data_IF_442149639751
#
_entry.id   IF_442149639751
#
_cell.length_a   1.000
_cell.length_b   1.000
_cell.length_c   1.000
_cell.angle_alpha   90.00
_cell.angle_beta   90.00
_cell.angle_gamma   90.00
#
_symmetry.space_group_name_H-M   'P 1'
#
loop_
_entity.id
_entity.type
_entity.pdbx_description
1 polymer ?
#
# COMPACT_ATOMS: atom_id res chain seq x y z
N UNK A 1 -9.53 -23.28 0.89
CA UNK A 1 -9.94 -22.09 1.00
C UNK A 1 -10.91 -21.34 0.32
N UNK A 2 -11.60 -20.72 1.26
CA UNK A 2 -12.06 -19.66 -0.10
C UNK A 2 -11.37 -18.21 0.15
N UNK A 3 -11.15 -18.29 -0.96
CA UNK A 3 -9.70 -16.86 -1.08
C UNK A 3 -10.70 -15.98 -0.92
N UNK A 4 -10.27 -14.55 -0.76
CA UNK A 4 -11.12 -13.33 -0.98
C UNK A 4 -10.76 -12.85 -2.37
N UNK A 5 -11.95 -12.96 -3.27
CA UNK A 5 -11.28 -12.05 -4.37
C UNK A 5 -10.94 -10.83 -4.26
N UNK A 6 -9.82 -10.00 -5.39
CA UNK A 6 -9.50 -8.97 -5.24
C UNK A 6 -9.90 -8.71 -6.57
N UNK A 7 -10.85 -7.83 -6.93
CA UNK A 7 -11.41 -7.65 -8.04
C UNK A 7 -10.26 -6.56 -9.01
N UNK A 8 -9.89 -5.49 -8.32
CA UNK A 8 -9.32 -4.58 -8.93
C UNK A 8 -7.53 -5.25 -9.24
N UNK A 9 -6.97 -6.01 -8.34
CA UNK A 9 -6.17 -5.91 -9.10
C UNK A 9 -6.30 -7.39 -10.36
N UNK A 10 -7.22 -8.21 -10.02
CA UNK A 10 -7.56 -8.97 -11.18
C UNK A 10 -7.84 -8.84 -12.20
N UNK A 11 -8.22 -7.80 -12.72
CA UNK A 11 -8.41 -6.27 -13.38
C UNK A 11 -7.36 -5.85 -14.15
N UNK A 12 -6.66 -5.97 -13.21
CA UNK A 12 -5.15 -5.04 -13.84
C UNK A 12 -4.69 -6.27 -14.82
N UNK A 13 -4.50 -7.51 -13.84
CA UNK A 13 -3.38 -8.49 -14.34
C UNK A 13 -4.43 -9.02 -15.69
N UNK A 14 -5.70 -8.99 -15.88
CA UNK A 14 -6.66 -9.13 -16.83
C UNK A 14 -5.89 -8.24 -18.54
N UNK A 15 -5.97 -6.87 -17.98
CA UNK A 15 -6.22 -6.01 -18.95
C UNK A 15 -4.60 -5.71 -19.13
N UNK A 16 -3.51 -6.30 -19.16
CA UNK A 16 -2.87 -6.62 -19.37
C UNK A 16 -2.00 -7.86 -19.89
N UNK A 17 -3.02 -8.82 -19.91
CA UNK A 17 -2.67 -10.54 -20.36
C UNK A 17 -2.25 -10.22 -21.56
N UNK A 18 -1.46 -11.34 -22.30
CA UNK A 18 -0.92 -11.74 -23.28
C UNK A 18 -0.39 -10.18 -24.24
N UNK A 19 0.22 -9.11 -23.74
CA UNK A 19 0.67 -8.07 -23.99
C UNK A 19 2.64 -8.51 -23.82
N UNK A 20 3.56 -8.41 -25.01
CA UNK A 20 4.45 -7.83 -24.31
C UNK A 20 4.77 -6.82 -23.36
N UNK A 21 4.81 -7.22 -21.73
CA UNK A 21 5.01 -6.00 -21.22
C UNK A 21 5.26 -7.22 -19.85
N UNK A 22 6.25 -6.78 -19.12
CA UNK A 22 6.20 -7.67 -17.29
C UNK A 22 5.20 -7.20 -16.27
N UNK A 23 4.42 -8.14 -15.86
CA UNK A 23 3.67 -7.47 -14.81
C UNK A 23 4.13 -7.51 -13.86
N UNK A 24 4.14 -6.51 -12.74
CA UNK A 24 4.92 -6.56 -11.23
C UNK A 24 3.77 -6.31 -10.31
N UNK A 25 3.68 -7.67 -9.15
CA UNK A 25 2.57 -7.41 -7.69
C UNK A 25 3.65 -6.80 -7.04
N UNK A 26 3.77 -5.70 -6.72
CA UNK A 26 4.68 -5.30 -5.75
C UNK A 26 3.52 -5.77 -4.01
N UNK A 27 4.25 -5.46 -3.19
CA UNK A 27 3.46 -4.83 -2.06
C UNK A 27 3.80 -5.35 -0.46
N UNK A 28 3.37 -5.03 0.61
CA UNK A 28 3.83 -5.65 1.20
C UNK A 28 3.75 -6.73 2.22
N UNK A 29 4.55 -7.63 3.17
CA UNK A 29 4.81 -9.16 3.12
C UNK A 29 3.30 -9.33 4.06
N UNK A 30 2.62 -10.13 3.66
CA UNK A 30 1.48 -10.66 3.75
C UNK A 30 -0.18 -9.83 3.35
N UNK A 31 -0.06 -9.04 2.25
CA UNK A 31 -1.07 -8.56 1.40
C UNK A 31 -1.68 -9.33 0.81
N UNK A 32 -0.70 -10.44 0.18
CA UNK A 32 -1.47 -11.33 -0.30
C UNK A 32 -1.64 -11.48 -1.54
N UNK A 33 -0.15 -11.16 -2.33
CA UNK A 33 0.85 -11.42 -3.44
C UNK A 33 0.22 -12.83 -4.16
N UNK A 34 1.07 -13.65 -3.49
CA UNK A 34 0.67 -15.09 -3.88
C UNK A 34 -0.92 -15.60 -3.96
N UNK A 35 -1.38 -14.97 -3.27
CA UNK A 35 -3.04 -15.87 -3.09
C UNK A 35 -3.27 -14.99 -4.66
N UNK A 36 -3.17 -14.06 -4.47
CA UNK A 36 -3.61 -13.06 -6.20
C UNK A 36 -3.00 -13.58 -7.31
N UNK A 37 -1.74 -14.52 -7.31
CA UNK A 37 -1.37 -15.09 -8.46
C UNK A 37 -2.14 -16.81 -8.29
N UNK A 38 -2.32 -17.15 -7.16
CA UNK A 38 -3.04 -18.45 -6.69
C UNK A 38 -4.21 -18.20 -7.80
N UNK A 39 -5.06 -16.92 -7.39
CA UNK A 39 -6.55 -16.71 -8.04
C UNK A 39 -6.41 -16.48 -9.62
N UNK A 40 -5.34 -15.69 -9.86
CA UNK A 40 -5.36 -15.61 -11.98
C UNK A 40 -4.96 -16.73 -12.36
N UNK A 41 -4.03 -17.68 -11.61
CA UNK A 41 -3.40 -19.13 -12.21
C UNK A 41 -5.08 -20.13 -12.54
N UNK A 42 -6.07 -19.85 -11.63
CA UNK A 42 -7.20 -20.31 -11.32
C UNK A 42 -8.38 -19.97 -12.62
N UNK A 43 -8.25 -18.53 -12.54
CA UNK A 43 -9.05 -17.79 -13.82
C UNK A 43 -8.10 -18.33 -14.92
N UNK A 44 -7.18 -18.43 -15.33
CA UNK A 44 -6.50 -18.71 -16.57
C UNK A 44 -6.53 -20.16 -16.89
N UNK A 45 -6.70 -21.18 -16.45
CA UNK A 45 -7.26 -22.44 -16.02
C UNK A 45 -8.76 -23.08 -16.86
N UNK A 46 -9.47 -22.29 -16.01
CA UNK A 46 -10.96 -21.55 -16.06
C UNK A 46 -10.88 -21.23 -17.42
N UNK A 47 -10.13 -20.25 -18.13
CA UNK A 47 -10.59 -19.35 -19.60
C UNK A 47 -9.70 -20.46 -20.80
N UNK A 48 -9.71 -21.93 -20.78
CA UNK A 48 -8.92 -22.46 -21.61
C UNK A 48 -7.31 -22.77 -21.36
N UNK A 49 -6.64 -22.34 -20.56
CA UNK A 49 -4.94 -22.10 -20.75
C UNK A 49 -4.86 -23.80 -19.87
N UNK A 50 -3.87 -24.15 -20.64
CA UNK A 50 -3.71 -25.41 -20.08
C UNK A 50 -2.61 -25.73 -18.56
N UNK A 51 -2.38 -26.75 -17.89
CA UNK A 51 -1.76 -26.33 -17.16
C UNK A 51 -0.35 -26.34 -17.66
N UNK A 52 -0.15 -27.12 -18.75
CA UNK A 52 1.27 -27.41 -18.81
C UNK A 52 1.75 -25.93 -19.27
N UNK A 53 1.11 -24.71 -19.81
CA UNK A 53 1.23 -23.73 -20.06
C UNK A 53 1.60 -22.70 -19.12
N UNK A 54 1.37 -23.28 -17.74
CA UNK A 54 1.85 -22.29 -16.47
C UNK A 54 2.74 -22.90 -15.34
N UNK A 55 3.84 -22.06 -15.69
CA UNK A 55 5.21 -22.27 -14.89
C UNK A 55 4.93 -21.06 -13.60
N UNK A 56 4.93 -21.77 -12.53
CA UNK A 56 4.70 -21.13 -11.05
C UNK A 56 5.90 -21.57 -10.18
N UNK A 57 6.29 -20.40 -9.83
CA UNK A 57 7.78 -20.79 -8.75
C UNK A 57 7.45 -19.68 -7.70
N UNK A 58 7.72 -20.06 -6.45
CA UNK A 58 7.60 -19.66 -5.08
C UNK A 58 8.87 -19.67 -5.01
N UNK A 59 9.65 -19.03 -4.38
CA UNK A 59 11.44 -18.68 -4.45
C UNK A 59 11.72 -18.57 -2.78
N UNK A 60 10.46 -18.77 -1.74
CA UNK A 60 10.56 -18.94 -0.52
C UNK A 60 10.29 -20.51 -0.21
N UNK A 61 9.94 -21.05 -0.84
CA UNK A 61 9.65 -22.84 -1.31
C UNK A 61 11.24 -23.21 -1.24
N UNK A 62 11.60 -24.10 -0.05
CA UNK A 62 13.17 -24.63 -0.37
C UNK A 62 13.05 -25.82 -1.38
N UNK A 63 12.19 -26.32 -1.40
CA UNK A 63 12.21 -27.19 -3.37
C UNK A 63 12.62 -26.82 -4.39
N UNK A 64 12.80 -25.07 -4.57
CA UNK A 64 13.42 -23.76 -5.74
C UNK A 64 14.38 -23.40 -5.35
N UNK A 65 15.11 -24.09 -4.09
CA UNK A 65 16.59 -23.37 -3.60
C UNK A 65 17.40 -23.20 -4.83
N UNK A 66 18.06 -24.44 -5.28
CA UNK A 66 18.96 -24.25 -6.37
C UNK A 66 17.76 -23.31 -7.72
N UNK A 67 17.27 -22.84 -8.09
CA UNK A 67 16.76 -21.58 -8.50
C UNK A 67 16.90 -20.58 -8.16
N UNK A 68 17.65 -20.57 -7.29
CA UNK A 68 17.92 -18.76 -7.05
C UNK A 68 18.83 -18.52 -7.88
N UNK A 69 19.39 -19.05 -8.08
CA UNK A 69 20.84 -18.60 -9.14
C UNK A 69 20.24 -18.06 -10.96
N UNK A 70 20.62 -16.87 -11.16
CA UNK A 70 19.81 -16.63 -12.57
C UNK A 70 20.21 -17.62 -13.71
N UNK A 71 21.41 -18.55 -13.92
CA UNK A 71 21.34 -19.19 -14.70
C UNK A 71 20.38 -20.47 -14.78
N UNK A 72 20.54 -20.78 -13.59
CA UNK A 72 19.85 -22.16 -13.30
C UNK A 72 18.41 -22.40 -13.27
N UNK A 73 17.67 -20.70 -13.21
CA UNK A 73 16.51 -20.62 -13.16
C UNK A 73 16.21 -19.96 -14.92
N UNK A 74 16.74 -20.05 -15.60
CA UNK A 74 16.50 -19.43 -17.15
C UNK A 74 16.44 -20.76 -18.10
N UNK A 75 17.32 -21.32 -17.69
CA UNK A 75 17.72 -22.77 -17.89
C UNK A 75 16.61 -23.69 -18.18
N UNK A 76 16.70 -23.65 -16.65
CA UNK A 76 14.70 -24.88 -16.08
C UNK A 76 13.57 -24.54 -16.59
N UNK A 77 13.53 -22.68 -16.70
CA UNK A 77 12.09 -22.48 -17.77
C UNK A 77 12.41 -22.73 -18.95
N UNK A 78 13.48 -22.23 -19.83
CA UNK A 78 14.00 -22.63 -21.21
C UNK A 78 13.78 -24.13 -21.54
N UNK A 79 14.03 -24.93 -20.86
CA UNK A 79 13.60 -25.85 -21.17
C UNK A 79 12.42 -26.90 -21.32
N UNK A 80 11.43 -26.28 -20.73
CA UNK A 80 10.07 -26.19 -20.28
C UNK A 80 8.98 -25.55 -21.39
N UNK A 81 10.20 -24.70 -22.54
CA UNK A 81 8.99 -23.66 -23.44
C UNK A 81 9.20 -24.73 -24.90
N UNK A 82 8.18 -24.52 -25.44
CA UNK A 82 7.59 -24.77 -27.07
C UNK A 82 7.24 -24.05 -27.80
N UNK A 83 8.18 -23.84 -28.78
CA UNK A 83 7.63 -22.46 -29.58
C UNK A 83 5.84 -22.00 -29.92
N UNK A 84 5.43 -22.83 -30.31
CA UNK A 84 4.20 -23.12 -30.89
C UNK A 84 3.06 -22.75 -29.62
N UNK A 85 3.27 -22.83 -28.33
CA UNK A 85 2.69 -22.14 -26.68
C UNK A 85 2.94 -21.19 -26.30
N UNK A 86 2.23 -20.47 -25.72
CA UNK A 86 1.75 -19.65 -25.10
C UNK A 86 2.05 -19.82 -23.58
N UNK A 87 3.19 -19.07 -22.39
CA UNK A 87 3.51 -19.89 -21.37
C UNK A 87 3.60 -18.67 -20.32
N UNK A 88 2.39 -18.28 -19.39
CA UNK A 88 2.10 -17.95 -18.22
C UNK A 88 3.35 -17.86 -17.03
N UNK A 89 3.96 -17.29 -16.98
CA UNK A 89 5.13 -17.46 -15.63
C UNK A 89 5.16 -16.69 -14.62
N UNK A 90 4.85 -17.56 -13.62
CA UNK A 90 4.86 -16.53 -12.55
C UNK A 90 6.29 -16.63 -11.48
N UNK A 91 6.25 -15.83 -10.96
CA UNK A 91 8.08 -16.17 -10.36
C UNK A 91 7.47 -15.17 -8.93
N UNK A 92 7.51 -15.94 -7.98
CA UNK A 92 6.65 -15.36 -6.78
C UNK A 92 7.94 -14.87 -5.82
N UNK A 93 8.16 -13.70 -5.12
CA UNK A 93 9.36 -13.01 -4.27
C UNK A 93 10.50 -13.66 -4.90
N UNK A 94 10.71 -13.20 -5.99
CA UNK A 94 11.80 -13.05 -7.11
C UNK A 94 12.80 -12.31 -6.74
N UNK A 95 12.90 -11.43 -5.78
CA UNK A 95 14.23 -11.02 -5.28
C UNK A 95 15.48 -12.00 -4.31
N UNK A 96 14.78 -13.16 -3.98
CA UNK A 96 15.46 -13.98 -3.90
C UNK A 96 16.33 -14.46 -4.69
N UNK A 97 16.47 -14.26 -5.94
CA UNK A 97 16.91 -15.03 -7.08
C UNK A 97 17.95 -13.54 -7.21
N UNK A 98 18.99 -14.03 -7.66
CA UNK A 98 20.77 -13.66 -7.86
C UNK A 98 20.17 -13.11 -9.17
N UNK A 99 20.77 -11.57 -9.81
CA UNK A 99 20.79 -11.09 -10.56
C UNK A 99 19.32 -11.55 -11.22
N UNK A 100 18.23 -11.27 -10.55
CA UNK A 100 16.66 -12.09 -11.16
C UNK A 100 16.44 -11.00 -12.52
N UNK A 101 16.86 -10.00 -12.51
CA UNK A 101 16.72 -8.97 -14.12
C UNK A 101 17.51 -9.19 -15.25
N UNK A 102 18.34 -10.32 -15.49
CA UNK A 102 18.72 -10.48 -16.26
C UNK A 102 18.23 -12.00 -16.52
N UNK A 103 17.15 -12.56 -15.60
CA UNK A 103 16.32 -13.91 -16.27
C UNK A 103 15.31 -12.55 -16.79
N UNK A 104 14.74 -12.07 -16.02
CA UNK A 104 13.27 -11.44 -16.56
C UNK A 104 13.19 -10.69 -18.04
N UNK A 105 14.73 -9.67 -18.17
CA UNK A 105 14.54 -9.08 -19.85
C UNK A 105 15.17 -10.58 -20.11
N UNK A 106 15.52 -11.49 -20.22
CA UNK A 106 16.05 -12.62 -21.40
C UNK A 106 14.80 -13.22 -21.44
N UNK A 107 13.66 -13.34 -20.56
CA UNK A 107 12.35 -13.75 -20.54
C UNK A 107 11.55 -13.17 -21.32
N UNK A 108 11.49 -11.71 -20.99
CA UNK A 108 11.13 -10.63 -21.95
C UNK A 108 10.75 -10.70 -23.46
N UNK A 109 11.88 -10.85 -24.02
CA UNK A 109 12.56 -11.17 -25.42
C UNK A 109 11.98 -12.38 -25.72
N UNK A 110 10.93 -12.95 -24.99
CA UNK A 110 10.44 -14.13 -25.93
C UNK A 110 8.87 -13.84 -26.18
N UNK A 111 8.75 -13.97 -27.72
CA UNK A 111 7.62 -13.68 -28.05
C UNK A 111 6.22 -14.82 -27.18
N UNK A 112 6.50 -15.82 -26.57
CA UNK A 112 5.49 -16.47 -26.91
C UNK A 112 6.09 -16.84 -24.77
N UNK A 113 6.01 -15.85 -24.34
CA UNK A 113 6.06 -15.82 -22.53
C UNK A 113 5.32 -14.61 -22.46
N UNK A 114 4.56 -14.88 -21.20
CA UNK A 114 3.77 -13.74 -20.32
C UNK A 114 4.39 -13.91 -19.21
N UNK A 115 4.68 -12.56 -18.58
CA UNK A 115 5.53 -12.52 -17.23
C UNK A 115 5.21 -12.03 -15.93
N UNK A 116 4.87 -13.20 -15.18
CA UNK A 116 4.18 -12.02 -13.87
C UNK A 116 5.25 -11.94 -12.94
N UNK A 117 5.30 -10.91 -12.59
CA UNK A 117 6.57 -11.14 -10.97
C UNK A 117 6.20 -10.90 -9.61
N UNK A 118 6.74 -11.13 -8.69
CA UNK A 118 6.31 -10.17 -7.21
C UNK A 118 7.42 -10.12 -6.42
N UNK A 119 7.36 -9.34 -5.99
CA UNK A 119 7.85 -8.52 -4.63
C UNK A 119 7.29 -8.00 -3.54
N UNK A 120 7.91 -8.09 -2.38
CA UNK A 120 7.86 -7.32 -1.23
C UNK A 120 8.18 -6.47 -0.56
N UNK A 121 9.21 -5.46 -1.52
CA UNK A 121 9.52 -4.50 -1.07
C UNK A 121 9.76 -3.22 -2.43
N UNK A 122 9.39 -2.18 -2.47
CA UNK A 122 9.34 -1.31 -3.39
C UNK A 122 10.83 -1.24 -3.52
N UNK A 123 11.98 -1.25 -3.01
CA UNK A 123 13.45 -1.30 -3.83
C UNK A 123 13.71 -2.14 -4.93
N UNK A 124 13.23 -3.31 -4.46
CA UNK A 124 13.36 -4.37 -5.68
C UNK A 124 12.97 -3.68 -6.81
N UNK A 125 11.74 -2.40 -6.82
CA UNK A 125 10.95 -1.89 -8.63
C UNK A 125 11.90 -0.71 -8.40
N UNK A 126 12.49 0.22 -7.67
CA UNK A 126 12.98 1.32 -8.08
C UNK A 126 14.24 0.90 -8.13
N UNK A 127 15.36 0.18 -7.92
CA UNK A 127 16.66 0.41 -7.97
C UNK A 127 17.00 -0.52 -9.11
N UNK A 128 16.90 -1.84 -9.02
CA UNK A 128 17.06 -2.90 -10.32
C UNK A 128 16.22 -2.61 -11.80
N UNK A 129 15.15 -3.13 -11.04
CA UNK A 129 13.89 -3.05 -12.18
C UNK A 129 14.19 -1.62 -12.98
N UNK A 130 14.22 -0.53 -12.24
CA UNK A 130 14.04 0.61 -13.05
C UNK A 130 15.46 1.28 -13.83
N UNK A 131 16.86 0.36 -13.42
CA UNK A 131 17.58 0.64 -14.09
C UNK A 131 17.79 0.03 -15.56
N UNK A 132 17.69 -1.46 -15.20
CA UNK A 132 17.79 -2.57 -16.26
C UNK A 132 16.64 -2.65 -17.16
N UNK A 133 15.26 -2.72 -16.27
CA UNK A 133 14.12 -2.80 -17.37
C UNK A 133 12.93 -1.47 -17.68
N UNK A 134 13.44 -0.49 -17.81
CA UNK A 134 12.66 0.97 -17.96
C UNK A 134 11.86 0.50 -19.41
N UNK A 135 10.65 1.02 -18.93
CA UNK A 135 9.52 0.72 -20.30
C UNK A 135 9.40 -0.51 -20.61
N UNK A 136 9.80 -1.66 -19.58
CA UNK A 136 9.52 -3.03 -20.11
C UNK A 136 8.32 -3.66 -18.85
N UNK A 137 7.92 -2.91 -18.08
CA UNK A 137 6.67 -3.33 -16.90
C UNK A 137 6.10 -2.22 -16.76
N UNK A 138 4.74 -3.03 -16.43
CA UNK A 138 3.88 -2.61 -15.45
C UNK A 138 3.99 -2.87 -14.46
N UNK A 139 3.29 -1.74 -12.90
CA UNK A 139 3.44 -2.26 -11.52
C UNK A 139 2.37 -2.08 -10.67
N UNK A 140 1.32 -3.09 -10.10
CA UNK A 140 0.12 -2.55 -9.65
C UNK A 140 0.77 -2.77 -8.18
N UNK A 141 0.78 -2.12 -7.04
CA UNK A 141 1.02 -2.39 -5.52
C UNK A 141 -0.24 -2.87 -5.08
N UNK A 142 0.12 -4.08 -4.05
CA UNK A 142 -1.00 -4.93 -3.09
C UNK A 142 -1.12 -4.50 -1.83
N UNK A 143 -1.92 -3.59 -1.31
CA UNK A 143 -2.51 -3.05 -0.31
C UNK A 143 -2.81 -4.20 0.29
N UNK A 144 -3.10 -3.90 2.08
CA UNK A 144 -3.81 -4.87 2.43
C UNK A 144 -5.65 -4.51 2.43
N UNK A 145 -6.58 -5.14 2.84
CA UNK A 145 -7.15 -5.45 2.27
C UNK A 145 -8.35 -4.01 2.08
N UNK A 146 -9.12 -3.72 1.19
CA UNK A 146 -9.67 -2.60 1.04
C UNK A 146 -11.19 -2.88 2.08
N UNK A 147 -11.75 -1.61 2.05
CA UNK A 147 -13.02 -2.10 3.33
C UNK A 147 -14.03 -3.21 2.61
N UNK A 148 -14.33 -2.82 1.28
CA UNK A 148 -15.29 -3.84 0.67
C UNK A 148 -14.54 -5.29 0.38
N UNK A 149 -13.00 -5.07 0.49
CA UNK A 149 -12.48 -7.09 0.29
C UNK A 149 -12.53 -7.25 1.83
N UNK A 150 -12.40 -6.58 2.86
CA UNK A 150 -12.75 -7.07 4.23
C UNK A 150 -13.96 -7.65 4.34
N UNK A 151 -15.36 -6.83 4.49
CA UNK A 151 -16.17 -7.26 4.15
C UNK A 151 -16.88 -8.32 3.39
N UNK A 152 -16.28 -8.79 2.23
CA UNK A 152 -16.72 -9.81 1.63
C UNK A 152 -15.80 -11.02 2.12
N UNK A 153 -14.77 -10.84 2.54
CA UNK A 153 -13.68 -11.72 3.86
C UNK A 153 -14.86 -12.27 4.83
N UNK A 154 -15.67 -11.41 5.32
CA UNK A 154 -16.25 -11.84 6.65
C UNK A 154 -17.24 -13.20 6.45
N UNK A 155 -17.04 -14.11 7.08
CA UNK A 155 -18.33 -15.16 7.63
C UNK A 155 -19.88 -14.55 7.55
N UNK A 156 -20.08 -15.16 6.73
CA UNK A 156 -21.95 -15.04 7.05
C UNK A 156 -22.20 -15.60 8.78
N UNK A 157 -21.45 -16.31 9.59
CA UNK A 157 -22.34 -16.55 10.47
C UNK A 157 -21.76 -16.06 11.68
N UNK A 158 -21.66 -14.37 11.30
CA UNK A 158 -21.27 -13.53 12.41
C UNK A 158 -22.42 -12.67 12.24
N UNK A 159 -23.42 -12.17 12.72
CA UNK A 159 -24.36 -11.02 12.71
C UNK A 159 -24.25 -9.89 12.89
N UNK A 160 -22.80 -9.45 12.44
CA UNK A 160 -22.25 -7.85 12.80
C UNK A 160 -22.71 -7.09 11.80
N UNK A 161 -23.42 -5.80 12.13
CA UNK A 161 -23.34 -4.67 11.51
C UNK A 161 -22.36 -3.85 10.53
N UNK A 162 -22.64 -3.23 9.42
CA UNK A 162 -21.15 -2.97 8.90
C UNK A 162 -20.42 -2.10 9.41
N UNK A 163 -21.18 -1.24 10.62
CA UNK A 163 -20.18 -0.46 11.66
C UNK A 163 -19.41 -0.88 12.45
N UNK A 164 -19.47 -2.04 12.94
CA UNK A 164 -19.16 -3.39 14.04
C UNK A 164 -17.46 -3.71 13.04
N UNK A 165 -18.15 -3.98 11.50
CA UNK A 165 -17.23 -4.71 10.74
C UNK A 165 -16.43 -3.94 10.45
N UNK A 166 -17.02 -2.27 10.39
CA UNK A 166 -16.02 -0.90 10.33
C UNK A 166 -14.65 -0.86 11.22
N UNK A 167 -15.46 -1.17 12.82
CA UNK A 167 -14.28 -0.88 13.55
C UNK A 167 -13.56 -2.27 13.98
N UNK A 168 -13.50 -3.28 13.46
CA UNK A 168 -12.96 -4.45 13.21
C UNK A 168 -11.62 -4.36 12.14
N UNK A 169 -12.54 -3.65 11.29
CA UNK A 169 -11.37 -3.46 9.80
C UNK A 169 -10.07 -1.74 10.62
N UNK A 170 -10.81 -0.96 11.28
CA UNK A 170 -9.78 -0.26 12.27
C UNK A 170 -8.96 -0.49 12.92
N UNK A 171 -9.04 -1.78 13.38
CA UNK A 171 -8.12 -2.45 14.00
C UNK A 171 -6.55 -2.85 13.30
N UNK A 172 -7.24 -3.96 11.92
CA UNK A 172 -6.17 -4.29 11.23
C UNK A 172 -6.78 -4.72 9.97
N UNK A 173 -6.37 -4.60 9.12
CA UNK A 173 -6.30 -4.34 7.00
C UNK A 173 -5.67 -6.28 6.44
N UNK A 174 -5.14 -6.68 7.42
CA UNK A 174 -4.45 -7.78 6.90
C UNK A 174 -5.21 -9.09 6.61
N UNK A 175 -5.09 -9.86 5.39
CA UNK A 175 -5.98 -10.69 4.96
C UNK A 175 -6.07 -12.07 6.05
N UNK A 176 -4.97 -12.36 6.83
CA UNK A 176 -5.12 -12.96 7.59
C UNK A 176 -6.00 -13.00 9.01
N UNK A 177 -5.89 -11.87 9.29
CA UNK A 177 -6.69 -11.23 10.78
C UNK A 177 -8.29 -11.51 10.47
N UNK A 178 -8.46 -11.92 9.61
CA UNK A 178 -10.29 -12.14 9.44
C UNK A 178 -10.45 -13.65 9.43
N UNK A 179 -9.20 -14.47 9.81
CA UNK A 179 -9.71 -15.69 9.88
C UNK A 179 -8.99 -16.19 11.90
N UNK A 180 -8.51 -15.06 12.83
CA UNK A 180 -8.44 -14.51 14.01
C UNK A 180 -9.35 -13.61 14.91
N UNK A 181 -10.06 -14.40 16.18
CA UNK A 181 -11.14 -14.21 16.92
C UNK A 181 -10.24 -13.39 18.22
N UNK A 182 -9.35 -14.07 18.36
CA UNK A 182 -8.30 -13.33 19.48
C UNK A 182 -7.53 -12.58 19.41
N UNK A 183 -7.73 -11.65 20.33
CA UNK A 183 -6.43 -10.00 20.52
C UNK A 183 -5.23 -10.63 20.37
N UNK A 184 -5.37 -11.60 21.55
CA UNK A 184 -3.62 -11.91 21.50
C UNK A 184 -2.72 -12.66 20.39
N UNK A 185 -4.03 -13.79 18.99
CA UNK A 185 -3.59 -13.90 18.11
C UNK A 185 -2.89 -13.03 17.06
N UNK A 186 -4.28 -11.66 17.34
CA UNK A 186 -3.37 -10.73 16.00
C UNK A 186 -2.74 -10.16 16.59
N UNK A 187 -2.55 -9.83 17.63
CA UNK A 187 -0.75 -8.75 18.04
C UNK A 187 -0.25 -10.30 17.59
N UNK A 188 0.15 -11.66 18.25
CA UNK A 188 1.09 -12.02 17.77
C UNK A 188 1.34 -12.08 16.49
N UNK A 189 0.42 -12.59 15.76
CA UNK A 189 0.90 -11.90 14.06
C UNK A 189 0.98 -10.78 13.45
N UNK A 190 0.65 -9.92 14.33
CA UNK A 190 1.19 -8.53 13.43
C UNK A 190 2.84 -8.62 14.42
N UNK A 191 3.28 -8.53 15.60
CA UNK A 191 4.08 -9.17 15.82
C UNK A 191 5.36 -10.09 14.61
N UNK A 192 4.61 -10.80 14.57
CA UNK A 192 5.81 -11.40 13.57
C UNK A 192 5.79 -10.55 12.16
N UNK A 193 4.64 -10.07 11.87
CA UNK A 193 5.02 -9.21 10.56
C UNK A 193 5.95 -8.18 10.56
N UNK A 194 5.55 -7.67 11.84
CA UNK A 194 6.80 -6.58 11.96
C UNK A 194 8.14 -6.69 11.89
N UNK A 195 8.45 -8.19 12.75
CA UNK A 195 9.99 -8.52 13.04
C UNK A 195 10.75 -8.97 11.57
N UNK A 196 9.51 -9.36 10.85
CA UNK A 196 9.67 -10.04 9.37
C UNK A 196 10.26 -8.98 8.77
N UNK A 197 9.19 -7.89 8.07
CA UNK A 197 9.56 -6.74 7.80
C UNK A 197 11.12 -5.81 8.44
N UNK A 198 10.94 -5.97 9.58
CA UNK A 198 12.55 -4.97 10.53
C UNK A 198 13.34 -6.20 9.93
N UNK A 199 13.72 -7.65 9.90
CA UNK A 199 14.83 -7.99 10.08
C UNK A 199 15.24 -8.43 8.56
N UNK A 200 14.72 -8.69 7.62
CA UNK A 200 14.16 -9.21 6.57
C UNK A 200 14.96 -7.76 5.28
N UNK A 201 14.14 -6.70 5.34
CA UNK A 201 13.83 -6.02 4.84
C UNK A 201 15.02 -4.50 4.93
N UNK A 202 14.49 -4.57 6.36
CA UNK A 202 15.05 -3.08 6.49
C UNK A 202 16.69 -3.11 7.73
N UNK A 203 16.71 -4.21 8.01
CA UNK A 203 18.32 -4.72 8.66
C UNK A 203 19.03 -5.21 8.04
N UNK A 204 19.12 -5.86 6.67
CA UNK A 204 19.42 -6.59 5.62
C UNK A 204 20.30 -5.64 5.29
N UNK A 205 19.04 -4.33 4.36
CA UNK A 205 19.40 -3.57 3.60
C UNK A 205 20.41 -2.67 3.92
N UNK A 206 20.09 -2.08 5.61
CA UNK A 206 21.12 -0.76 6.66
C UNK A 206 22.68 -1.43 6.82
N UNK A 207 22.72 -2.80 6.36
CA UNK A 207 23.93 -3.36 7.13
C UNK A 207 24.34 -2.99 8.34
N UNK A 208 23.50 -3.88 8.92
CA UNK A 208 23.29 -3.67 10.56
C UNK A 208 23.49 -2.47 11.06
N UNK A 209 22.26 -2.11 11.33
CA UNK A 209 21.74 -0.95 12.12
C UNK A 209 21.77 -1.19 13.25
N UNK A 210 21.90 0.05 14.13
CA UNK A 210 20.57 -1.00 15.84
C UNK A 210 19.37 -0.62 15.74
N UNK A 211 18.64 -1.92 15.96
CA UNK A 211 16.82 -2.11 15.93
C UNK A 211 16.41 -1.36 17.17
N UNK A 212 17.32 -0.84 17.84
CA UNK A 212 16.30 0.17 18.97
C UNK A 212 16.20 1.62 18.26
N UNK A 213 17.23 2.13 17.20
CA UNK A 213 17.03 3.26 16.99
C UNK A 213 15.58 2.92 15.88
N UNK A 214 15.98 2.02 15.53
CA UNK A 214 14.65 2.29 14.56
C UNK A 214 12.99 1.98 14.83
N UNK A 215 13.21 1.47 15.68
CA UNK A 215 12.17 1.07 16.20
C UNK A 215 11.72 2.46 16.82
N UNK A 216 12.45 3.09 17.44
CA UNK A 216 11.90 4.28 18.22
C UNK A 216 11.61 5.44 16.83
N UNK A 217 12.67 5.50 15.50
CA UNK A 217 11.79 5.80 14.57
C UNK A 217 10.20 5.63 14.12
N UNK A 218 10.06 3.89 14.10
CA UNK A 218 8.99 4.15 13.75
C UNK A 218 8.03 4.32 14.67
N UNK A 219 8.13 4.32 15.94
CA UNK A 219 6.98 4.78 16.95
C UNK A 219 7.11 6.04 16.77
N UNK A 220 8.10 7.09 16.34
CA UNK A 220 7.88 8.55 16.08
C UNK A 220 6.60 8.50 14.63
N UNK A 221 7.03 8.09 13.77
CA UNK A 221 6.13 8.21 12.82
C UNK A 221 4.57 7.39 12.72
N UNK A 222 4.31 6.54 14.04
CA UNK A 222 3.28 6.22 14.16
C UNK A 222 2.32 7.34 14.98
N UNK A 223 3.30 7.76 16.00
CA UNK A 223 2.56 8.74 16.80
C UNK A 223 2.35 10.39 15.79
N UNK A 224 2.91 10.13 14.60
CA UNK A 224 2.52 11.49 14.10
C UNK A 224 1.96 10.95 12.55
N UNK A 225 1.26 9.90 12.53
CA UNK A 225 0.50 9.41 11.75
C UNK A 225 -0.90 10.79 11.13
N UNK A 226 -0.93 11.04 10.31
CA UNK A 226 -1.94 12.23 9.66
C UNK A 226 -1.33 13.65 10.32
N UNK A 227 -0.13 13.61 10.75
CA UNK A 227 0.51 14.93 10.91
C UNK A 227 1.83 15.17 9.98
N UNK A 228 1.98 16.73 9.92
CA UNK A 228 3.14 17.30 8.85
C UNK A 228 4.08 16.88 9.71
N UNK A 229 5.43 16.39 8.98
CA UNK A 229 6.61 16.18 10.16
C UNK A 229 7.85 16.54 8.94
N UNK A 230 8.82 17.03 9.70
CA UNK A 230 10.29 17.05 9.29
C UNK A 230 11.32 15.82 9.44
N UNK A 231 12.39 15.85 9.28
CA UNK A 231 13.69 15.13 9.23
C UNK A 231 13.69 15.68 10.12
N UNK A 232 13.93 17.15 10.65
CA UNK A 232 14.76 18.12 11.98
C UNK A 232 13.63 17.66 13.13
N UNK A 233 12.33 17.44 12.57
CA UNK A 233 11.30 17.46 14.05
C UNK A 233 11.91 15.78 14.59
N UNK A 234 11.92 14.38 13.71
CA UNK A 234 11.93 13.54 13.87
C UNK A 234 13.16 13.54 14.86
N UNK A 235 14.21 13.92 14.37
CA UNK A 235 15.88 14.02 14.88
C UNK A 235 15.45 14.67 16.08
N UNK A 236 14.66 15.32 16.41
CA UNK A 236 14.47 16.42 17.50
C UNK A 236 14.51 15.64 18.64
N UNK A 237 12.99 14.90 18.54
CA UNK A 237 12.45 14.00 19.22
C UNK A 237 13.00 12.37 19.57
N UNK A 238 14.29 12.16 18.48
CA UNK A 238 14.96 11.03 19.20
C UNK A 238 15.85 11.38 20.04
N UNK A 239 16.62 12.86 19.82
CA UNK A 239 17.55 13.30 20.42
C UNK A 239 16.75 13.47 22.33
N UNK A 240 16.25 14.42 22.18
CA UNK A 240 15.34 14.18 23.41
C UNK A 240 15.00 12.71 24.12
N UNK A 241 15.30 11.78 23.52
CA UNK A 241 15.17 10.30 23.97
C UNK A 241 16.55 9.70 24.21
N UNK A 242 17.68 10.64 24.26
CA UNK A 242 18.90 9.96 24.39
C UNK A 242 19.28 9.32 22.87
N UNK A 243 18.78 9.21 21.95
CA UNK A 243 19.13 9.12 20.79
C UNK A 243 20.13 10.11 19.86
N UNK A 244 21.40 9.90 19.48
CA UNK A 244 22.34 10.31 18.87
C UNK A 244 22.26 9.91 17.60
N UNK A 245 21.91 10.95 16.21
CA UNK A 245 21.58 9.94 15.26
C UNK A 245 22.31 11.35 14.12
N UNK A 246 22.79 11.25 13.07
CA UNK A 246 23.15 12.04 12.35
C UNK A 246 21.92 12.79 11.30
N UNK A 247 22.06 13.75 10.15
CA UNK A 247 20.81 13.74 9.73
C UNK A 247 20.89 12.96 8.23
N UNK A 248 21.91 12.58 8.02
CA UNK A 248 22.17 11.96 6.37
C UNK A 248 21.72 10.22 7.06
N UNK A 249 21.94 9.71 8.49
CA UNK A 249 21.36 7.97 8.43
C UNK A 249 20.06 8.23 8.80
N UNK A 250 19.38 9.30 9.61
CA UNK A 250 18.08 9.81 9.78
C UNK A 250 17.13 9.37 8.30
N UNK A 251 18.05 10.51 7.57
CA UNK A 251 16.99 10.18 6.21
C UNK A 251 17.33 8.67 5.43
N UNK A 252 18.34 8.52 5.22
CA UNK A 252 18.37 6.77 4.78
C UNK A 252 17.56 5.58 5.44
N UNK A 253 16.93 6.28 6.82
CA UNK A 253 16.27 5.28 7.64
C UNK A 253 14.98 5.48 6.87
N UNK A 254 14.45 6.42 7.45
CA UNK A 254 13.07 6.93 6.51
C UNK A 254 13.28 6.61 5.33
N UNK A 255 13.81 6.42 4.08
CA UNK A 255 13.78 5.92 2.72
C UNK A 255 13.33 4.64 2.78
N UNK A 256 14.68 3.65 3.94
CA UNK A 256 14.23 2.54 3.91
C UNK A 256 12.95 1.70 4.47
N UNK A 257 12.46 2.93 5.74
CA UNK A 257 10.91 2.61 6.56
C UNK A 257 10.02 2.60 4.90
N UNK A 258 10.33 3.75 4.60
CA UNK A 258 9.14 3.68 2.81
C UNK A 258 9.45 2.64 1.47
N UNK A 259 10.68 2.40 1.23
CA UNK A 259 10.60 1.54 0.58
C UNK A 259 10.59 0.31 0.64
N UNK A 260 10.24 -0.39 2.38
CA UNK A 260 9.69 -1.91 2.64
C UNK A 260 8.70 -1.32 3.12
N UNK A 261 7.80 -0.29 2.38
CA UNK A 261 6.09 -0.55 2.72
C UNK A 261 5.49 -0.55 3.30
N UNK A 262 6.95 -0.10 4.69
CA UNK A 262 5.86 -0.06 6.18
C UNK A 262 5.05 1.39 6.29
N UNK A 263 5.98 2.11 5.93
CA UNK A 263 5.05 3.79 5.74
C UNK A 263 5.11 4.33 4.41
N UNK A 264 4.00 5.30 3.99
CA UNK A 264 4.26 5.85 2.37
C UNK A 264 4.26 7.33 3.23
N UNK A 265 5.46 8.11 2.66
CA UNK A 265 5.41 9.36 2.67
C UNK A 265 4.51 10.26 1.89
N UNK A 266 3.88 11.09 2.20
CA UNK A 266 2.84 11.81 1.40
C UNK A 266 3.62 13.50 1.34
N UNK A 267 4.07 13.83 -0.09
CA UNK A 267 4.70 15.26 0.13
C UNK A 267 3.17 16.53 0.16
N UNK A 268 3.44 17.32 0.29
CA UNK A 268 3.06 18.58 -0.02
C UNK A 268 2.72 19.07 -1.33
N UNK A 269 1.42 19.47 -1.68
CA UNK A 269 1.25 20.08 -2.82
C UNK A 269 0.64 21.61 -2.88
N UNK A 270 1.37 22.81 -3.41
CA UNK A 270 0.09 23.97 -3.45
C UNK A 270 -0.74 24.11 -4.43
N UNK A 271 -1.65 24.20 -3.82
CA UNK A 271 -2.93 23.91 -4.48
C UNK A 271 -2.86 25.12 -5.38
N UNK A 272 -2.39 26.29 -5.28
CA UNK A 272 -2.65 27.69 -5.78
C UNK A 272 -0.97 27.48 -7.06
N UNK A 273 0.05 27.02 -6.50
CA UNK A 273 1.04 26.84 -7.54
C UNK A 273 1.17 26.11 -8.72
N UNK A 274 0.53 25.13 -8.35
CA UNK A 274 0.36 23.57 -9.17
C UNK A 274 1.49 22.81 -8.74
N UNK A 275 2.21 22.82 -7.74
CA UNK A 275 3.70 22.32 -7.82
C UNK A 275 3.98 21.38 -6.17
N UNK A 276 4.85 20.60 -6.39
CA UNK A 276 5.54 19.82 -5.05
C UNK A 276 6.19 20.59 -4.45
N UNK A 277 5.99 20.64 -2.93
CA UNK A 277 6.75 21.19 -2.14
C UNK A 277 7.80 20.34 -1.51
N UNK A 278 9.14 21.00 -1.04
CA UNK A 278 10.34 20.04 -0.73
C UNK A 278 10.22 19.70 0.87
N UNK A 279 9.26 20.38 1.66
CA UNK A 279 9.44 20.60 3.00
C UNK A 279 8.38 19.92 3.71
N UNK A 280 8.39 19.37 4.82
CA UNK A 280 7.13 18.63 5.48
C UNK A 280 6.44 17.73 4.78
N UNK A 281 6.41 16.31 5.17
CA UNK A 281 5.23 15.24 4.37
C UNK A 281 4.71 14.80 5.26
N UNK A 282 3.79 13.99 5.42
CA UNK A 282 2.52 13.12 6.38
C UNK A 282 3.40 11.78 6.37
N UNK A 283 3.34 10.91 7.18
CA UNK A 283 3.70 9.73 6.70
C UNK A 283 2.49 8.51 7.39
N UNK A 284 2.05 8.08 6.62
CA UNK A 284 1.36 7.20 6.65
C UNK A 284 1.47 5.43 6.81
N UNK A 285 1.38 4.68 7.77
CA UNK A 285 1.28 3.13 8.05
C UNK A 285 0.61 2.25 6.51
N UNK A 286 1.06 1.51 6.92
CA UNK A 286 0.25 0.17 5.37
C UNK A 286 -0.66 0.15 6.05
N UNK A 287 -1.04 -0.51 7.10
CA UNK A 287 -1.62 -1.06 8.32
C UNK A 287 -1.94 -0.58 9.38
N UNK A 288 -3.01 -0.28 9.98
CA UNK A 288 -3.08 0.30 11.67
C UNK A 288 -3.02 -0.77 12.70
N UNK A 289 -2.84 -2.04 12.07
CA UNK A 289 -2.64 -2.87 12.96
C UNK A 289 -1.13 -3.03 13.50
N UNK A 290 -0.37 -1.90 12.92
CA UNK A 290 1.43 -1.78 13.52
C UNK A 290 1.13 -0.55 14.59
N UNK A 291 0.09 0.18 14.40
CA UNK A 291 0.19 1.37 15.06
C UNK A 291 -0.52 0.63 16.72
N UNK A 292 -1.62 -0.17 16.58
CA UNK A 292 -1.66 -0.58 17.74
C UNK A 292 -1.26 -2.06 18.46
N UNK A 293 -0.12 -2.68 17.72
CA UNK A 293 1.45 -2.74 18.35
C UNK A 293 2.06 -2.37 18.82
N UNK A 294 2.51 -1.57 18.55
CA UNK A 294 3.60 -0.50 19.22
C UNK A 294 3.41 0.36 20.20
N UNK A 295 2.31 1.59 20.02
CA UNK A 295 1.31 2.69 20.33
C UNK A 295 0.14 2.26 21.86
N UNK A 296 0.63 2.89 23.11
CA UNK A 296 -0.35 2.87 23.58
C UNK A 296 -1.44 3.07 23.08
N UNK A 297 -3.22 2.53 23.11
CA UNK A 297 -4.30 2.94 22.97
C UNK A 297 -4.34 4.88 23.26
N UNK A 298 -5.02 5.71 22.14
CA UNK A 298 -5.03 6.83 22.59
C UNK A 298 -6.30 7.06 21.68
N UNK A 299 -7.43 7.54 22.92
CA UNK A 299 -8.70 7.39 22.35
C UNK A 299 -8.94 8.97 21.06
N UNK A 300 -7.87 10.10 21.66
CA UNK A 300 -8.13 11.00 21.20
C UNK A 300 -7.96 11.41 19.69
N UNK A 301 -7.14 9.94 18.79
CA UNK A 301 -6.26 10.24 17.43
C UNK A 301 -7.67 9.01 16.58
N UNK A 302 -8.64 9.31 16.70
CA UNK A 302 -9.16 8.85 15.86
C UNK A 302 -9.69 9.20 14.02
N UNK A 303 -9.32 10.81 14.22
CA UNK A 303 -9.32 11.54 12.93
C UNK A 303 -7.78 11.02 11.98
N UNK A 304 -6.75 11.37 12.91
CA UNK A 304 -6.19 10.81 12.28
C UNK A 304 -5.76 9.14 11.41
N UNK A 305 -6.42 8.30 12.48
CA UNK A 305 -6.98 7.24 12.06
C UNK A 305 -7.85 6.71 10.64
N UNK A 306 -8.90 7.59 11.15
CA UNK A 306 -9.96 7.76 9.61
C UNK A 306 -8.98 8.43 8.25
N UNK A 307 -8.06 9.40 8.75
CA UNK A 307 -7.37 10.07 7.35
C UNK A 307 -6.68 8.90 6.71
N UNK A 308 -6.01 8.25 7.84
CA UNK A 308 -5.14 6.95 7.27
C UNK A 308 -5.94 5.96 6.04
N UNK A 309 -7.10 5.57 6.76
CA UNK A 309 -7.75 4.56 5.91
C UNK A 309 -8.39 5.29 4.58
N UNK A 310 -8.71 6.80 4.96
CA UNK A 310 -8.85 7.30 3.62
C UNK A 310 -7.62 7.42 2.21
N UNK A 311 -6.47 7.58 3.00
CA UNK A 311 -5.23 8.06 2.35
C UNK A 311 -4.95 6.17 1.85
N UNK A 312 -5.16 5.42 2.28
CA UNK A 312 -4.88 4.15 1.30
C UNK A 312 -5.50 3.53 0.63
N UNK A 313 -7.20 3.92 0.70
CA UNK A 313 -8.13 3.96 -0.17
C UNK A 313 -8.14 4.85 -1.39
N UNK A 314 -7.91 6.06 -1.48
CA UNK A 314 -7.14 7.08 -2.36
C UNK A 314 -5.84 6.31 -2.89
N UNK A 315 -5.04 5.84 -2.62
CA UNK A 315 -3.80 5.34 -3.10
C UNK A 315 -4.47 4.16 -3.71
N UNK A 316 -5.11 3.35 -3.67
CA UNK A 316 -6.10 2.34 -4.60
C UNK A 316 -6.58 3.13 -5.87
N UNK A 317 -7.48 4.10 -5.35
CA UNK A 317 -8.03 4.47 -7.00
C UNK A 317 -7.27 5.58 -7.52
N UNK A 318 -6.41 6.14 -7.17
CA UNK A 318 -5.87 7.56 -7.73
C UNK A 318 -4.27 7.06 -7.67
N UNK A 319 -3.24 7.20 -8.83
CA UNK A 319 -1.84 6.91 -8.68
C UNK A 319 -0.91 7.93 -8.33
N UNK A 320 -1.56 9.17 -7.70
CA UNK A 320 -0.95 10.46 -7.33
C UNK A 320 -1.67 10.96 -6.06
N UNK A 321 -1.37 10.92 -4.74
CA UNK A 321 -1.58 11.66 -3.70
C UNK A 321 -1.21 12.26 -2.86
N UNK A 322 -1.45 13.38 -2.81
CA UNK A 322 -0.69 14.51 -2.10
C UNK A 322 -1.57 15.13 -0.74
N UNK A 323 -0.73 16.14 0.29
CA UNK A 323 -1.56 16.59 1.33
C UNK A 323 -1.44 18.12 0.41
N UNK A 324 -2.69 18.64 0.52
CA UNK A 324 -2.72 20.23 -0.02
C UNK A 324 -2.28 21.35 0.44
N UNK A 325 -1.64 21.97 0.16
CA UNK A 325 -1.24 23.07 0.85
C UNK A 325 -1.74 24.63 0.10
N UNK A 326 -2.78 25.09 0.90
CA UNK A 326 -3.44 26.71 0.46
C UNK A 326 -3.17 27.82 1.25
N UNK A 327 -1.97 28.38 1.35
CA UNK A 327 -1.76 29.78 1.96
C UNK A 327 -1.19 29.05 3.72
N UNK A 328 -2.92 29.21 4.54
CA UNK A 328 -2.34 29.38 5.84
C UNK A 328 -3.28 27.93 6.53
N UNK A 329 -3.99 27.53 5.03
CA UNK A 329 -5.03 26.47 5.32
C UNK A 329 -3.94 25.11 4.62
N UNK A 330 -4.45 23.69 5.06
CA UNK A 330 -3.91 22.47 5.23
C UNK A 330 -5.52 21.39 4.36
N UNK A 331 -4.96 20.90 3.31
CA UNK A 331 -6.60 20.36 2.32
C UNK A 331 -5.80 18.81 3.23
N UNK A 332 -6.23 17.89 3.41
CA UNK A 332 -5.87 16.58 3.81
C UNK A 332 -5.64 15.88 2.75
N UNK A 333 -6.41 15.68 1.40
CA UNK A 333 -5.59 14.74 0.25
C UNK A 333 -6.51 15.82 -0.54
N UNK A 334 -5.13 15.68 -1.95
CA UNK A 334 -5.45 16.30 -3.09
C UNK A 334 -5.05 15.52 -4.09
N UNK A 335 -6.09 14.41 -4.92
CA UNK A 335 -5.63 13.91 -5.97
C UNK A 335 -6.08 13.71 -7.14
N UNK A 336 -4.63 13.60 -8.23
CA UNK A 336 -4.50 13.78 -9.46
C UNK A 336 -6.05 12.30 -10.29
N UNK A 337 -6.57 12.96 -10.59
CA UNK A 337 -8.10 12.37 -11.35
C UNK A 337 -7.68 12.12 -12.93
N UNK A 338 -7.00 12.91 -13.48
CA UNK A 338 -6.55 12.85 -14.37
C UNK A 338 -5.36 14.49 -15.38
N UNK A 339 -4.72 14.38 -16.44
CA UNK A 339 -3.68 15.31 -16.51
C UNK A 339 -4.51 16.66 -16.22
N UNK A 340 -4.13 17.54 -15.42
CA UNK A 340 -4.57 19.12 -15.00
C UNK A 340 -6.01 18.95 -14.03
N UNK A 341 -6.34 17.42 -13.82
CA UNK A 341 -7.73 17.25 -13.29
C UNK A 341 -6.73 17.03 -11.76
N UNK A 342 -8.03 17.31 -10.35
CA UNK A 342 -7.75 17.05 -9.20
C UNK A 342 -8.93 17.09 -8.59
N UNK A 343 -9.12 16.32 -7.29
CA UNK A 343 -10.26 16.22 -6.35
C UNK A 343 -9.85 16.66 -4.80
N UNK A 344 -10.25 17.30 -4.48
CA UNK A 344 -9.94 17.30 -2.93
C UNK A 344 -10.71 16.58 -1.43
N UNK A 345 -10.44 16.45 -0.89
CA UNK A 345 -11.05 15.96 0.15
C UNK A 345 -10.52 16.23 1.47
N UNK A 346 -11.40 16.30 2.80
CA UNK A 346 -11.11 16.80 3.79
C UNK A 346 -11.39 15.65 4.47
N UNK A 347 -11.14 15.52 5.86
CA UNK A 347 -11.41 13.89 6.56
C UNK A 347 -11.76 14.67 7.76
N UNK A 348 -13.13 13.93 8.68
CA UNK A 348 -13.68 14.69 9.71
C UNK A 348 -14.13 12.96 11.01
N UNK A 349 -13.57 13.37 12.16
CA UNK A 349 -14.20 12.14 12.44
C UNK A 349 -16.31 12.62 12.80
N UNK A 350 -16.22 13.66 13.11
CA UNK A 350 -17.70 14.55 13.19
C UNK A 350 -18.00 16.21 12.38
N UNK A 351 -18.86 16.62 12.21
CA UNK A 351 -19.02 18.07 11.53
C UNK A 351 -20.41 18.08 12.11
N UNK A 352 -20.98 17.59 13.04
CA UNK A 352 -22.09 17.97 13.85
C UNK A 352 -22.23 19.06 14.65
N UNK A 353 -21.43 19.52 15.08
CA UNK A 353 -21.09 20.47 15.95
C UNK A 353 -20.98 22.09 14.45
N UNK A 354 -21.58 23.12 14.66
CA UNK A 354 -21.01 24.24 13.76
C UNK A 354 -19.67 24.47 13.43
N UNK A 355 -19.08 24.83 14.48
CA UNK A 355 -18.03 25.20 14.84
C UNK A 355 -16.98 24.38 13.71
N UNK A 356 -16.95 23.43 13.98
CA UNK A 356 -16.37 22.25 13.63
C UNK A 356 -16.49 21.81 11.81
N UNK A 357 -17.80 21.93 11.73
CA UNK A 357 -18.06 22.07 10.03
C UNK A 357 -17.24 23.36 9.96
N UNK A 358 -17.68 24.73 10.23
CA UNK A 358 -17.16 25.74 9.29
C UNK A 358 -15.67 25.29 9.31
N UNK A 359 -15.11 25.04 10.37
CA UNK A 359 -13.42 24.75 9.85
C UNK A 359 -13.01 24.13 9.05
N UNK A 360 -13.46 22.98 8.83
CA UNK A 360 -13.43 21.59 7.85
C UNK A 360 -14.04 22.20 6.49
N UNK A 361 -14.79 22.85 5.99
CA UNK A 361 -15.17 23.54 5.04
C UNK A 361 -14.09 24.57 4.25
N UNK A 362 -13.46 25.62 5.47
CA UNK A 362 -12.68 26.45 5.15
C UNK A 362 -11.47 26.57 4.21
N UNK A 363 -10.77 24.99 4.51
CA UNK A 363 -10.18 24.82 3.34
C UNK A 363 -10.21 24.62 1.93
N UNK A 364 -11.52 23.78 1.93
CA UNK A 364 -12.19 23.68 0.61
C UNK A 364 -13.05 24.99 -0.17
N UNK A 365 -13.14 25.38 0.82
CA UNK A 365 -14.06 26.99 -0.05
C UNK A 365 -12.92 28.08 -0.38
N UNK A 366 -11.69 27.60 0.36
CA UNK A 366 -10.92 28.86 -0.44
C UNK A 366 -10.20 27.95 -1.32
N UNK A 367 -10.53 27.05 -1.92
CA UNK A 367 -10.04 26.46 -3.54
C UNK A 367 -10.86 27.05 -4.16
N UNK A 368 -10.37 27.90 -5.41
CA UNK A 368 -11.23 28.72 -6.15
C UNK A 368 -11.60 28.13 -7.71
N UNK A 369 -10.96 26.97 -8.01
CA UNK A 369 -11.28 25.92 -9.35
C UNK A 369 -12.65 25.33 -8.99
N UNK A 370 -12.87 24.88 -9.77
CA UNK A 370 -14.55 23.76 -10.19
C UNK A 370 -14.11 22.50 -9.79
N UNK A 371 -12.77 21.81 -9.43
CA UNK A 371 -12.77 20.73 -9.57
C UNK A 371 -13.50 19.76 -8.29
N UNK A 372 -13.95 18.61 -8.10
CA UNK A 372 -14.97 17.97 -7.10
C UNK A 372 -14.24 18.14 -5.51
N UNK A 373 -15.18 18.49 -4.74
CA UNK A 373 -14.06 18.34 -3.48
C UNK A 373 -15.15 17.89 -2.16
N UNK A 374 -14.98 17.10 -1.75
CA UNK A 374 -15.39 16.36 -0.57
C UNK A 374 -15.33 16.15 0.76
N UNK A 375 -16.01 16.42 2.00
CA UNK A 375 -15.91 16.12 3.34
C UNK A 375 -16.50 14.72 3.70
N UNK A 376 -15.53 14.15 4.21
CA UNK A 376 -15.85 12.94 4.63
C UNK A 376 -15.65 12.82 6.14
N UNK A 377 -16.77 12.27 6.37
CA UNK A 377 -16.88 12.06 7.88
C UNK A 377 -18.03 10.88 8.43
N UNK A 378 -17.63 10.66 9.97
CA UNK A 378 -18.31 9.17 10.32
C UNK A 378 -20.12 9.25 11.13
N UNK A 379 -20.06 10.86 10.48
CA UNK A 379 -21.49 11.03 10.86
C UNK A 379 -22.67 10.32 10.07
N UNK A 380 -23.66 10.08 11.12
CA UNK A 380 -25.05 8.95 10.56
C UNK A 380 -26.49 9.98 10.59
N UNK A 381 -25.85 11.00 11.34
CA UNK A 381 -27.15 11.96 11.23
C UNK A 381 -26.36 13.13 10.14
N UNK A 382 -27.88 13.47 9.07
CA UNK A 382 -27.18 13.94 7.62
C UNK A 382 -26.22 13.35 7.29
N UNK A 383 -25.99 12.37 7.08
CA UNK A 383 -24.72 11.10 5.95
C UNK A 383 -24.32 11.98 5.08
N UNK A 384 -24.86 12.57 4.23
CA UNK A 384 -24.91 13.34 2.92
C UNK A 384 -25.53 15.20 2.67
N UNK A 385 -24.63 15.62 2.13
CA UNK A 385 -24.80 16.90 2.18
C UNK A 385 -24.31 17.91 1.04
N UNK A 386 -24.69 18.82 0.56
CA UNK A 386 -24.00 19.78 -0.16
C UNK A 386 -23.72 21.16 0.11
N UNK A 387 -22.25 21.68 0.46
CA UNK A 387 -21.91 23.25 1.21
C UNK A 387 -21.78 23.64 -0.43
N UNK A 388 -22.19 24.71 -1.21
CA UNK A 388 -21.83 24.67 -1.84
C UNK A 388 -20.91 24.81 -2.94
N UNK A 389 -21.48 23.51 -3.33
CA UNK A 389 -20.42 22.32 -4.50
C UNK A 389 -19.39 21.45 -3.91
N UNK A 390 -18.93 21.75 -2.41
CA UNK A 390 -19.07 20.30 -1.60
C UNK A 390 -19.79 19.63 -1.09
N UNK A 391 -19.05 18.42 -1.61
CA UNK A 391 -20.06 17.18 -1.22
C UNK A 391 -19.82 16.70 0.04
N UNK A 392 -20.82 16.77 0.93
CA UNK A 392 -20.29 15.60 2.13
C UNK A 392 -20.63 14.30 1.98
N UNK A 393 -19.62 13.13 2.07
CA UNK A 393 -20.33 12.18 3.09
C UNK A 393 -20.12 11.20 3.51
N UNK A 394 -20.34 9.86 4.08
CA UNK A 394 -19.70 8.86 5.42
C UNK A 394 -18.96 8.03 4.68
N UNK A 395 -17.93 8.24 5.71
CA UNK A 395 -16.88 7.54 5.16
C UNK A 395 -16.40 5.99 4.48
N UNK A 396 -17.88 5.24 5.35
CA UNK A 396 -18.13 3.79 5.07
C UNK A 396 -18.80 3.40 4.27
N UNK A 397 -19.85 4.63 3.61
CA UNK A 397 -20.54 4.41 2.32
C UNK A 397 -19.26 4.83 1.24
N UNK A 398 -18.60 5.70 1.68
CA UNK A 398 -17.66 6.14 0.43
C UNK A 398 -16.86 5.25 0.26
N UNK A 399 -16.34 4.51 1.05
CA UNK A 399 -15.44 3.22 1.27
C UNK A 399 -15.66 2.01 0.06
N UNK A 400 -17.50 2.06 0.30
CA UNK A 400 -18.06 1.02 -0.60
C UNK A 400 -18.87 1.50 -2.12
N UNK A 401 -18.44 2.89 -2.46
CA UNK A 401 -18.58 3.15 -3.48
C UNK A 401 -17.34 2.73 -4.60
N UNK A 402 -18.03 2.30 -6.17
CA UNK A 402 -16.95 2.08 -6.98
C UNK A 402 -16.60 3.21 -7.74
#
# INVERSE_FOLDING_TARGET
>A
MNYIKRPHYLDFLRRHRDRQIIKVVSGVRRAGKSVLFQLYKEELLATGVDEDQIISINFEDLSYYELRHFQTLFAYIKERLVEEKTYYIFLDEIQHVEKFELVADSLFILPNVDLYLTGSNAYFMSSQLATNLTGRYVEIEVLPLSFEEYLSGQSLSENLNTTEIFNNYLFSAFPYLLQTSSYAEKIDYLRGIYNSILLNDIVTRLGNPNPTIIERIVRTLLSSTGSLISTNKIRNTLVSQNVSISHNTLENYLTTLTDSLLFYSVPRFDVKGRALLQRLEKYYPVDLGLRHLLLPDHKEDIGHILENIVYLELRRRYSQVYVGNLDKYEVDFVVVTDVGHYAYYQVSETTLALETLERELRPLEAIKDQFPKYLLTMDTIQPTANYNGIKKKNIIDWLLEK
#
